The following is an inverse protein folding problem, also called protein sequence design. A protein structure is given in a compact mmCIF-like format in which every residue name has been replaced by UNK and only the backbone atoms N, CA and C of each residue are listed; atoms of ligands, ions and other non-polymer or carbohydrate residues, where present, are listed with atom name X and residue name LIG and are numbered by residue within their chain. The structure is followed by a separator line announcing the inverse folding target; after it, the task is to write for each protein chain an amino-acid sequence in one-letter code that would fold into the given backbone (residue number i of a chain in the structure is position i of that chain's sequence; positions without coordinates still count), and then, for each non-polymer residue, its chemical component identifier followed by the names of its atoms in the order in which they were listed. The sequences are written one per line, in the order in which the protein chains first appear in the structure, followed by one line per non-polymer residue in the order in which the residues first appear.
data_IF_011361861507
#
_entry.id   IF_011361861507
#
_cell.length_a   1.000
_cell.length_b   1.000
_cell.length_c   1.000
_cell.angle_alpha   90.00
_cell.angle_beta   90.00
_cell.angle_gamma   90.00
#
_symmetry.space_group_name_H-M   'P 1'
#
loop_
_entity.id
_entity.type
_entity.pdbx_description
1 polymer ?
#
# COMPACT_ATOMS: atom_id res chain seq x y z
N UNK A 1 13.39 -22.46 5.99
CA UNK A 1 12.90 -21.61 7.52
C UNK A 1 12.99 -19.93 7.00
N UNK A 2 13.89 -19.39 6.36
CA UNK A 2 13.88 -17.70 5.78
C UNK A 2 12.80 -17.54 5.17
N UNK A 3 11.85 -18.35 4.15
CA UNK A 3 10.61 -17.29 3.68
C UNK A 3 10.03 -16.77 4.40
N UNK A 4 9.80 -17.91 5.60
CA UNK A 4 8.50 -17.71 6.21
C UNK A 4 9.08 -16.55 7.33
N UNK A 5 9.86 -16.25 7.95
CA UNK A 5 9.99 -15.61 8.65
C UNK A 5 10.13 -13.57 7.80
N UNK A 6 10.67 -13.88 6.48
CA UNK A 6 10.80 -12.69 5.70
C UNK A 6 9.02 -12.29 5.36
N UNK A 7 8.06 -13.47 5.24
CA UNK A 7 6.46 -13.15 4.78
C UNK A 7 6.08 -12.41 6.33
N UNK A 8 6.43 -12.64 7.18
CA UNK A 8 5.87 -12.59 8.47
C UNK A 8 6.58 -11.23 8.44
N UNK A 9 7.74 -10.63 8.55
CA UNK A 9 8.15 -9.20 8.58
C UNK A 9 7.49 -8.25 7.55
N UNK A 10 6.87 -8.66 6.23
CA UNK A 10 6.48 -7.78 5.31
C UNK A 10 5.17 -7.83 5.95
N UNK A 11 4.58 -8.63 6.35
CA UNK A 11 3.30 -9.20 6.96
C UNK A 11 2.80 -8.11 7.94
N UNK A 12 3.61 -8.05 9.16
CA UNK A 12 3.98 -7.26 9.97
C UNK A 12 4.37 -5.47 9.67
N UNK A 13 5.37 -5.02 8.95
CA UNK A 13 5.30 -3.87 8.72
C UNK A 13 4.35 -3.14 7.83
N UNK A 14 3.36 -3.87 7.19
CA UNK A 14 2.43 -3.45 6.00
C UNK A 14 1.10 -3.14 6.86
N UNK A 15 1.10 -3.99 7.75
CA UNK A 15 0.23 -3.84 9.31
C UNK A 15 0.22 -2.71 9.81
N UNK A 16 1.70 -2.60 10.07
CA UNK A 16 1.79 -1.83 11.12
C UNK A 16 1.67 -0.07 10.13
N UNK A 17 2.44 0.22 8.85
CA UNK A 17 1.75 1.42 7.72
C UNK A 17 0.12 1.28 8.00
N UNK A 18 -0.44 0.28 7.67
CA UNK A 18 -1.85 0.66 7.61
C UNK A 18 -2.68 1.16 8.60
N UNK A 19 -1.99 1.11 10.09
CA UNK A 19 -2.38 1.15 11.47
C UNK A 19 -2.31 2.90 11.06
N UNK A 20 -0.70 3.17 11.02
CA UNK A 20 -0.35 4.54 10.87
C UNK A 20 -1.09 5.59 10.10
N UNK A 21 -1.91 5.14 8.61
CA UNK A 21 -2.87 5.68 7.96
C UNK A 21 -4.22 5.65 8.49
N UNK A 22 -4.68 4.62 9.20
CA UNK A 22 -5.74 4.84 10.13
C UNK A 22 -5.23 5.69 11.11
N UNK A 23 -4.68 5.87 12.26
CA UNK A 23 -4.29 6.08 13.27
C UNK A 23 -4.33 7.96 12.96
N UNK A 24 -4.41 8.25 11.85
CA UNK A 24 -4.57 9.98 11.65
C UNK A 24 -2.53 10.15 11.13
N UNK A 25 -1.98 9.29 10.48
CA UNK A 25 -0.67 9.89 10.21
C UNK A 25 -0.83 10.50 9.54
N UNK A 26 0.09 12.06 8.94
CA UNK A 26 0.02 12.53 7.69
C UNK A 26 0.52 12.49 6.45
N UNK A 27 0.04 12.41 6.12
CA UNK A 27 0.10 11.69 4.95
C UNK A 27 0.11 13.02 3.60
N UNK A 28 0.89 13.56 2.51
CA UNK A 28 0.87 14.20 1.49
C UNK A 28 -0.32 14.59 0.38
N UNK A 29 -1.55 15.39 1.08
CA UNK A 29 -2.90 14.88 0.44
C UNK A 29 -3.96 15.56 0.89
N UNK A 30 -4.77 16.22 0.45
CA UNK A 30 -6.50 16.43 1.04
C UNK A 30 -6.68 14.46 1.76
N UNK A 31 -7.81 15.44 2.68
CA UNK A 31 -8.03 14.50 3.89
C UNK A 31 -9.19 13.60 2.47
N UNK A 32 -9.96 14.17 1.28
CA UNK A 32 -10.42 13.14 0.14
C UNK A 32 -9.86 12.12 -0.39
N UNK A 33 -8.85 12.16 -0.04
CA UNK A 33 -7.71 11.03 -0.99
C UNK A 33 -7.32 10.26 -0.11
N UNK A 34 -7.11 10.53 1.21
CA UNK A 34 -7.13 9.49 2.33
C UNK A 34 -7.59 8.28 2.21
N UNK A 35 -8.86 7.82 1.38
CA UNK A 35 -9.80 7.08 1.83
C UNK A 35 -9.53 6.20 0.67
N UNK A 36 -8.33 6.66 -0.45
CA UNK A 36 -7.86 5.79 -1.36
C UNK A 36 -6.52 5.27 -1.15
N UNK A 37 -6.24 5.83 -0.20
CA UNK A 37 -4.48 5.61 -0.12
C UNK A 37 -4.94 4.22 0.89
N UNK A 38 -5.82 4.57 1.87
CA UNK A 38 -6.43 3.28 3.10
C UNK A 38 -6.85 2.05 2.51
N UNK A 39 -7.32 2.35 1.32
CA UNK A 39 -8.28 1.40 0.34
C UNK A 39 -6.37 0.72 -0.14
N UNK A 40 -5.97 1.01 -1.01
CA UNK A 40 -4.81 0.46 -1.79
C UNK A 40 -3.76 0.11 -0.69
N UNK A 41 -3.37 0.47 1.02
CA UNK A 41 -2.92 0.20 1.60
C UNK A 41 -3.76 -0.89 2.24
N UNK A 42 -4.55 -1.29 2.29
CA UNK A 42 -5.47 -2.55 2.95
C UNK A 42 -5.31 -3.92 1.82
N UNK A 43 -5.37 -3.27 -0.01
CA UNK A 43 -5.26 -4.34 -0.45
C UNK A 43 -4.10 -4.91 -0.87
N UNK A 44 -2.91 -4.08 -0.14
CA UNK A 44 -1.20 -4.71 -0.42
C UNK A 44 -1.03 -5.35 1.16
N UNK A 45 -1.66 -5.00 2.04
CA UNK A 45 -1.82 -6.08 3.47
C UNK A 45 -2.08 -7.16 3.40
N UNK A 46 -3.48 -7.42 2.28
CA UNK A 46 -4.19 -8.54 1.91
C UNK A 46 -3.24 -9.54 1.46
N UNK A 47 -2.56 -8.72 0.29
CA UNK A 47 -1.62 -9.59 -0.31
C UNK A 47 -0.68 -10.30 0.59
N UNK A 48 0.30 -9.57 1.12
CA UNK A 48 1.47 -9.63 2.53
C UNK A 48 0.60 -10.76 3.03
N UNK A 49 -0.49 -10.73 3.60
CA UNK A 49 -1.10 -11.51 4.77
C UNK A 49 -1.12 -13.21 3.86
N UNK A 50 -1.51 -13.26 2.32
CA UNK A 50 -2.09 -14.00 1.96
C UNK A 50 -0.66 -14.94 1.09
N UNK A 51 0.92 -14.23 1.26
CA UNK A 51 1.74 -14.69 0.63
C UNK A 51 1.92 -15.53 2.11
N UNK A 52 2.07 -14.93 3.15
CA UNK A 52 2.64 -15.14 4.77
C UNK A 52 1.59 -16.67 5.00
N UNK A 53 0.34 -16.58 4.57
CA UNK A 53 -0.35 -17.99 4.69
C UNK A 53 -0.06 -19.04 4.10
N UNK A 54 0.10 -18.95 2.68
CA UNK A 54 0.72 -19.76 1.59
C UNK A 54 2.25 -20.33 2.10
N UNK A 55 3.61 -19.39 3.03
CA UNK A 55 4.60 -20.09 3.19
C UNK A 55 3.77 -21.06 4.25
N UNK A 56 2.83 -20.70 5.16
CA UNK A 56 2.67 -21.50 6.47
C UNK A 56 1.76 -22.59 6.21
N UNK A 57 1.54 -22.73 5.24
CA UNK A 57 0.36 -24.24 4.50
C UNK A 57 1.72 -24.78 3.12
N UNK A 58 2.00 -24.28 2.93
CA UNK A 58 2.53 -25.09 1.73
C UNK A 58 4.54 -25.72 2.18
N UNK A 59 4.75 -27.08 2.42
CA UNK A 59 6.04 -26.88 2.81
C UNK A 59 6.44 -27.20 1.67
N UNK A 60 7.91 -26.20 1.53
CA UNK A 60 8.88 -26.05 0.56
C UNK A 60 8.42 -25.20 -0.51
N UNK A 61 7.53 -24.17 -0.05
CA UNK A 61 7.50 -23.07 -1.35
C UNK A 61 8.67 -22.10 -1.52
N UNK A 62 9.18 -21.71 -2.81
CA UNK A 62 10.73 -21.27 -3.31
C UNK A 62 10.41 -20.19 -2.53
N UNK A 63 11.79 -19.32 -2.00
CA UNK A 63 11.93 -17.82 -1.47
C UNK A 63 11.92 -17.21 -2.45
N UNK A 64 12.29 -17.14 -3.51
CA UNK A 64 12.16 -16.60 -5.42
C UNK A 64 10.57 -16.04 -5.05
N UNK A 65 9.59 -17.13 -4.56
CA UNK A 65 8.20 -16.75 -4.96
C UNK A 65 7.99 -15.51 -3.98
N UNK A 66 8.10 -15.34 -3.08
CA UNK A 66 7.73 -14.57 -1.32
C UNK A 66 8.47 -13.24 -2.16
N UNK A 67 9.78 -13.61 -2.58
CA UNK A 67 10.64 -11.89 -3.14
C UNK A 67 9.78 -11.44 -3.90
N UNK A 68 9.28 -12.25 -5.05
CA UNK A 68 8.78 -11.69 -6.22
C UNK A 68 7.36 -11.05 -6.31
N UNK A 69 6.87 -12.07 -5.16
CA UNK A 69 5.62 -11.36 -4.84
C UNK A 69 5.32 -10.09 -4.16
N UNK A 70 6.32 -10.09 -2.92
CA UNK A 70 6.44 -8.80 -2.44
C UNK A 70 6.98 -7.56 -2.94
N UNK A 71 7.91 -8.01 -4.21
CA UNK A 71 8.37 -6.57 -4.61
C UNK A 71 6.96 -6.49 -5.59
N UNK A 72 6.28 -7.02 -6.39
CA UNK A 72 5.55 -6.33 -7.04
C UNK A 72 4.36 -6.22 -6.27
N UNK A 73 4.07 -6.37 -5.25
CA UNK A 73 2.88 -5.76 -4.43
C UNK A 73 3.36 -4.51 -4.26
N UNK A 74 4.31 -4.39 -3.49
CA UNK A 74 5.22 -3.03 -3.18
C UNK A 74 5.22 -2.55 -4.43
N UNK A 75 5.33 -2.60 -5.45
CA UNK A 75 5.41 -1.78 -6.39
C UNK A 75 3.69 -1.37 -7.16
N UNK A 76 3.02 -2.31 -7.25
CA UNK A 76 1.78 -1.46 -7.16
C UNK A 76 1.31 -0.66 -6.18
N UNK A 77 1.33 -0.87 -4.80
CA UNK A 77 1.40 -0.21 -3.83
C UNK A 77 1.96 1.40 -4.40
N UNK A 78 3.14 2.02 -4.51
CA UNK A 78 3.62 2.66 -4.82
C UNK A 78 2.94 3.71 -5.78
N UNK A 79 3.46 2.65 -7.40
CA UNK A 79 2.37 3.19 -8.59
C UNK A 79 0.88 3.94 -7.93
N UNK A 80 -0.06 2.75 -7.84
CA UNK A 80 -1.31 3.71 -7.27
C UNK A 80 -0.92 4.84 -5.92
N UNK A 81 -0.46 4.38 -5.52
CA UNK A 81 -0.31 5.57 -4.26
C UNK A 81 0.24 7.15 -5.11
N UNK A 82 1.28 7.22 -5.69
CA UNK A 82 1.63 7.77 -6.37
C UNK A 82 0.70 8.25 -7.18
N UNK A 83 -0.10 7.66 -8.07
CA UNK A 83 -1.37 7.98 -8.96
C UNK A 83 -2.46 8.78 -8.71
N UNK A 84 -3.01 8.50 -6.88
CA UNK A 84 -3.57 9.22 -6.06
C UNK A 84 -3.04 10.49 -5.85
N UNK A 85 -1.68 10.60 -5.35
CA UNK A 85 -1.18 11.95 -4.92
C UNK A 85 -0.95 12.85 -6.32
N UNK A 86 -0.63 12.44 -7.44
CA UNK A 86 -0.87 13.15 -8.49
C UNK A 86 -2.17 13.97 -8.94
N UNK A 87 -3.04 12.86 -8.79
CA UNK A 87 -4.67 13.29 -9.51
C UNK A 87 -4.38 14.08 -8.53
N UNK A 88 -4.65 14.12 -7.26
CA UNK A 88 -5.09 14.84 -6.16
C UNK A 88 -4.65 16.56 -6.01
N UNK A 89 -3.33 16.09 -6.51
CA UNK A 89 -2.60 17.14 -6.90
C UNK A 89 -3.17 18.20 -8.11
N UNK A 90 -3.45 17.67 -9.10
CA UNK A 90 -4.13 18.78 -10.13
C UNK A 90 -5.43 18.62 -10.08
N UNK A 91 -6.09 17.90 -9.60
CA UNK A 91 -7.65 18.44 -9.14
C UNK A 91 -7.49 19.33 -8.17
N UNK A 92 -6.43 19.77 -7.44
CA UNK A 92 -6.61 21.35 -6.48
C UNK A 92 -6.45 22.34 -7.51
N UNK A 93 -5.22 21.91 -8.39
CA UNK A 93 -4.44 23.33 -9.54
C UNK A 93 -5.99 23.55 -10.15
N UNK A 94 -6.92 22.86 -10.91
CA UNK A 94 -8.66 22.85 -11.38
C UNK A 94 -9.26 23.50 -10.57
N UNK A 95 -9.14 22.97 -9.31
CA UNK A 95 -10.49 23.74 -8.48
C UNK A 95 -9.86 25.10 -8.14
N UNK A 96 -8.56 25.56 -7.83
CA UNK A 96 -7.99 26.58 -7.62
C UNK A 96 -8.43 28.02 -8.80
N UNK A 97 -7.70 27.52 -9.89
CA UNK A 97 -7.75 27.91 -11.56
C UNK A 97 -10.09 28.31 -10.89
N UNK A 98 -10.38 27.35 -11.02
CA UNK A 98 -11.88 27.84 -11.12
C UNK A 98 -12.70 28.94 -10.31
N UNK A 99 -12.02 28.75 -8.86
CA UNK A 99 -12.35 29.87 -8.36
C UNK A 99 -11.85 31.21 -8.02
N UNK A 100 -11.04 31.40 -8.51
CA UNK A 100 -10.87 32.58 -9.56
C UNK A 100 -11.18 33.35 -10.53
N UNK A 101 -11.75 32.79 -11.12
CA UNK A 101 -12.35 33.10 -12.24
C UNK A 101 -13.82 33.14 -12.11
N UNK A 102 -14.37 33.16 -10.74
CA UNK A 102 -15.68 33.27 -9.92
C UNK A 102 -15.30 34.75 -9.32
#
# INVERSE_FOLDING_TARGET
MTGKILSIVFACLSLAFLLYLIAGGKFPGRKEFKKYIIATSAIYLSGTVLVAALFLVIIDLPLIFAVISETMMLFIFAMSTATIIILGKKMNEIRDENQKNL
#
